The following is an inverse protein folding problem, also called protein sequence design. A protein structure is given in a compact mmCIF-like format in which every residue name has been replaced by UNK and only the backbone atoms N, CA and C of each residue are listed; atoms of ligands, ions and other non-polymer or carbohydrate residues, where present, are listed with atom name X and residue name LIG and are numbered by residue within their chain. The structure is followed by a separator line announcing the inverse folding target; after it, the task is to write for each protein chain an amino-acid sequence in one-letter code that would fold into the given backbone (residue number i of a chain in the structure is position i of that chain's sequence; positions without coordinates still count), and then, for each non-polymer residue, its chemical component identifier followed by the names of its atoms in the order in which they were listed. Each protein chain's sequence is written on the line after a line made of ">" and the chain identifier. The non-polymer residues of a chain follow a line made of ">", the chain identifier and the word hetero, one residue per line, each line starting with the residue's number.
data_IF_318411602203
#
_entry.id   IF_318411602203
#
_cell.length_a   1.000
_cell.length_b   1.000
_cell.length_c   1.000
_cell.angle_alpha   90.00
_cell.angle_beta   90.00
_cell.angle_gamma   90.00
#
_symmetry.space_group_name_H-M   'P 1'
#
loop_
_entity.id
_entity.type
_entity.pdbx_description
1 polymer ?
#
# COMPACT_ATOMS: atom_id res chain seq x y z
N UNK A 1 -34.36 36.37 38.06
CA UNK A 1 -34.89 35.52 36.56
C UNK A 1 -33.53 35.81 35.54
N UNK A 2 -32.76 34.65 35.63
CA UNK A 2 -31.67 34.46 34.42
C UNK A 2 -32.02 33.92 33.25
N UNK A 3 -32.24 34.34 32.18
CA UNK A 3 -32.35 34.13 31.02
C UNK A 3 -31.01 33.06 30.71
N UNK A 4 -30.91 31.71 30.61
CA UNK A 4 -30.13 30.99 30.08
C UNK A 4 -30.41 31.02 28.94
N UNK A 5 -29.30 31.29 28.12
CA UNK A 5 -29.41 31.07 26.53
C UNK A 5 -29.28 29.65 26.26
N UNK A 6 -30.34 29.29 25.31
CA UNK A 6 -30.37 28.04 24.67
C UNK A 6 -29.27 27.17 23.89
N UNK A 7 -28.87 26.33 24.06
CA UNK A 7 -27.84 25.41 22.94
C UNK A 7 -28.13 25.43 21.31
N UNK A 8 -27.27 26.51 20.75
CA UNK A 8 -27.15 26.56 19.69
C UNK A 8 -27.43 25.54 18.65
N UNK A 9 -28.46 24.68 18.03
CA UNK A 9 -28.33 23.65 16.86
C UNK A 9 -27.49 23.93 15.87
N UNK A 10 -26.45 22.69 16.11
CA UNK A 10 -25.25 22.88 14.87
C UNK A 10 -26.42 23.09 13.71
N UNK A 11 -26.25 24.07 12.59
CA UNK A 11 -26.86 24.28 11.64
C UNK A 11 -26.66 23.73 10.09
N UNK A 12 -25.47 22.63 10.68
CA UNK A 12 -24.63 22.04 9.57
C UNK A 12 -24.89 20.46 9.10
N UNK A 13 -25.67 19.81 9.77
CA UNK A 13 -26.33 18.43 9.55
C UNK A 13 -27.08 18.44 8.19
N UNK A 14 -27.08 19.29 7.34
CA UNK A 14 -27.80 19.00 5.69
C UNK A 14 -26.68 19.48 4.80
N UNK A 15 -25.60 19.85 4.63
CA UNK A 15 -24.36 20.29 4.34
C UNK A 15 -23.79 19.19 4.08
N UNK A 16 -24.24 17.48 4.28
CA UNK A 16 -23.04 16.14 3.98
C UNK A 16 -22.52 16.96 2.39
N UNK A 17 -21.65 17.19 2.22
CA UNK A 17 -20.96 17.48 1.24
C UNK A 17 -20.79 15.76 0.25
N UNK A 18 -21.70 15.92 -0.61
CA UNK A 18 -21.18 14.42 -1.41
C UNK A 18 -19.87 14.45 -1.96
N UNK A 19 -19.37 13.71 -1.11
CA UNK A 19 -18.17 13.00 -2.41
C UNK A 19 -18.33 13.03 -3.65
N UNK A 20 -17.35 13.21 -4.48
CA UNK A 20 -17.18 13.11 -6.05
C UNK A 20 -16.23 12.14 -6.28
N UNK A 21 -17.06 11.29 -6.59
CA UNK A 21 -16.06 9.77 -7.70
C UNK A 21 -14.65 10.51 -7.74
N UNK A 22 -13.19 10.06 -7.71
CA UNK A 22 -12.23 10.21 -8.46
C UNK A 22 -11.92 9.41 -9.28
N UNK A 23 -12.51 8.64 -9.99
CA UNK A 23 -12.65 8.28 -11.47
C UNK A 23 -13.85 9.03 -12.34
N UNK A 24 -15.01 8.88 -12.24
CA UNK A 24 -15.73 9.45 -13.29
C UNK A 24 -16.33 10.70 -12.79
N UNK A 25 -16.65 11.58 -11.97
CA UNK A 25 -16.85 12.45 -11.50
C UNK A 25 -18.27 12.23 -10.63
N UNK A 26 -18.76 11.47 -10.86
CA UNK A 26 -20.51 11.55 -10.48
C UNK A 26 -20.35 11.26 -8.59
N UNK A 27 -21.40 11.70 -8.37
CA UNK A 27 -21.83 11.25 -6.60
C UNK A 27 -21.34 10.34 -6.19
N UNK A 28 -20.88 10.29 -5.07
CA UNK A 28 -20.76 9.03 -4.07
C UNK A 28 -21.88 8.87 -3.01
N UNK A 29 -22.72 7.70 -2.39
CA UNK A 29 -23.47 8.23 -1.68
C UNK A 29 -22.38 7.51 -0.54
N UNK A 30 -21.42 6.88 -0.71
CA UNK A 30 -20.44 6.20 0.39
C UNK A 30 -19.70 7.15 0.88
N UNK A 31 -18.86 6.45 2.21
CA UNK A 31 -17.65 7.25 2.44
C UNK A 31 -16.54 7.28 1.77
N UNK A 32 -15.75 6.75 0.93
CA UNK A 32 -14.88 6.53 -0.19
C UNK A 32 -15.87 7.70 -1.35
N UNK A 33 -14.17 8.28 -1.66
CA UNK A 33 -14.29 9.17 -2.76
C UNK A 33 -14.33 8.24 -4.24
N UNK A 34 -15.15 6.91 -4.09
CA UNK A 34 -15.31 6.37 -5.51
C UNK A 34 -16.94 6.04 -5.36
N UNK A 35 -17.71 5.55 -6.30
CA UNK A 35 -18.98 5.45 -6.81
C UNK A 35 -18.90 3.72 -7.10
N UNK A 36 -20.30 3.27 -6.80
CA UNK A 36 -20.02 1.57 -6.48
C UNK A 36 -19.64 0.91 -7.86
N UNK A 37 -20.37 1.77 -9.06
CA UNK A 37 -20.10 1.43 -10.40
C UNK A 37 -18.38 1.35 -10.59
N UNK A 38 -17.72 2.24 -10.38
CA UNK A 38 -16.64 2.68 -10.45
C UNK A 38 -15.52 1.19 -9.55
N UNK A 39 -16.18 1.00 -8.25
CA UNK A 39 -15.19 0.02 -7.60
C UNK A 39 -15.70 -1.07 -7.93
N UNK A 40 -16.42 -1.60 -8.65
CA UNK A 40 -17.02 -2.74 -9.13
C UNK A 40 -16.29 -2.93 -9.97
N UNK A 41 -15.73 -2.28 -11.06
CA UNK A 41 -14.93 -2.10 -12.52
C UNK A 41 -13.30 -2.14 -12.15
N UNK A 42 -12.98 -1.98 -10.74
CA UNK A 42 -11.76 -2.21 -10.42
C UNK A 42 -11.20 -3.64 -10.90
N UNK A 43 -9.53 -3.78 -11.13
CA UNK A 43 -8.85 -5.15 -11.95
C UNK A 43 -8.63 -5.84 -10.37
N UNK A 44 -9.88 -5.98 -9.85
CA UNK A 44 -9.61 -7.27 -8.66
C UNK A 44 -8.70 -8.10 -8.92
N UNK A 45 -8.11 -8.76 -7.86
CA UNK A 45 -7.62 -9.77 -7.36
C UNK A 45 -8.40 -11.49 -7.55
N UNK A 46 -8.41 -11.95 -8.43
CA UNK A 46 -9.21 -13.45 -8.44
C UNK A 46 -8.27 -14.20 -8.14
N UNK A 47 -8.11 -15.82 -8.75
CA UNK A 47 -7.07 -16.58 -8.12
C UNK A 47 -5.60 -16.08 -8.65
N UNK A 48 -4.94 -16.12 -7.49
CA UNK A 48 -3.62 -15.83 -7.23
C UNK A 48 -2.68 -16.59 -5.96
N UNK A 49 -1.32 -16.76 -6.77
CA UNK A 49 -0.72 -17.41 -5.70
C UNK A 49 -0.77 -16.84 -4.13
N UNK A 50 -1.04 -17.81 -3.49
CA UNK A 50 -1.10 -17.71 -1.55
C UNK A 50 0.57 -16.93 -0.81
N UNK A 51 1.69 -17.12 -1.77
CA UNK A 51 2.39 -16.42 -1.34
C UNK A 51 2.99 -15.12 -1.98
N UNK A 52 2.64 -15.08 -3.52
CA UNK A 52 3.61 -13.59 -3.86
C UNK A 52 2.52 -13.23 -4.87
N UNK A 53 1.26 -13.23 -4.58
CA UNK A 53 0.16 -13.05 -5.41
C UNK A 53 0.03 -12.89 -7.23
N UNK A 54 1.41 -13.77 -7.92
CA UNK A 54 0.78 -13.62 -9.04
C UNK A 54 -0.75 -14.26 -9.36
N UNK A 55 -1.25 -13.77 -10.39
CA UNK A 55 -2.62 -14.23 -10.92
C UNK A 55 -2.43 -15.51 -11.64
N UNK A 56 -3.28 -16.37 -10.95
CA UNK A 56 -3.85 -17.82 -11.51
C UNK A 56 -4.72 -18.01 -11.90
N UNK A 57 -5.12 -19.31 -12.49
CA UNK A 57 -6.95 -19.52 -12.46
C UNK A 57 -7.74 -19.27 -11.45
N UNK A 58 -7.02 -20.31 -10.35
CA UNK A 58 -8.10 -20.52 -9.26
C UNK A 58 -7.18 -20.58 -7.81
N UNK A 59 -8.50 -20.05 -6.60
CA UNK A 59 -7.50 -19.69 -5.82
C UNK A 59 -6.94 -21.15 -4.88
N UNK A 60 -5.95 -20.80 -3.89
CA UNK A 60 -5.71 -21.79 -2.73
C UNK A 60 -4.01 -22.51 -3.70
N UNK A 61 -3.80 -21.93 -5.00
CA UNK A 61 -2.54 -22.82 -5.61
C UNK A 61 -1.75 -21.90 -5.24
N UNK A 62 -0.24 -22.45 -5.17
CA UNK A 62 1.32 -21.66 -5.25
C UNK A 62 1.87 -21.51 -6.35
N UNK A 63 2.48 -21.01 -7.01
CA UNK A 63 3.12 -20.35 -8.68
C UNK A 63 4.27 -21.68 -8.65
N UNK A 64 4.82 -21.87 -9.97
CA UNK A 64 5.76 -22.59 -9.90
C UNK A 64 7.21 -21.94 -9.53
N UNK A 65 6.89 -20.96 -9.47
CA UNK A 65 8.46 -20.21 -8.65
C UNK A 65 8.73 -20.21 -7.23
N UNK A 66 7.61 -20.08 -6.74
CA UNK A 66 7.46 -20.28 -5.14
C UNK A 66 7.43 -21.54 -5.04
N UNK A 67 7.15 -22.36 -5.48
CA UNK A 67 7.52 -24.04 -5.04
C UNK A 67 8.30 -24.29 -5.43
N UNK A 68 9.43 -23.90 -6.61
CA UNK A 68 10.62 -24.28 -6.96
C UNK A 68 11.64 -23.76 -5.53
N UNK A 69 11.21 -22.51 -5.93
CA UNK A 69 12.28 -21.42 -4.77
C UNK A 69 11.22 -20.65 -4.26
N UNK A 70 11.17 -21.26 -2.81
CA UNK A 70 10.56 -20.43 -1.58
C UNK A 70 11.09 -18.78 -1.50
N UNK A 71 10.32 -17.55 -1.42
CA UNK A 71 11.13 -16.54 -1.23
C UNK A 71 11.33 -16.59 0.35
N UNK A 72 11.98 -15.37 0.41
CA UNK A 72 12.10 -15.03 2.00
C UNK A 72 11.23 -14.55 2.73
N UNK A 73 10.32 -13.58 2.21
CA UNK A 73 9.00 -13.53 2.50
C UNK A 73 7.78 -14.63 2.60
N UNK A 74 6.72 -14.72 3.91
CA UNK A 74 5.69 -15.46 3.90
C UNK A 74 4.48 -15.11 2.97
N UNK A 75 4.13 -14.26 2.62
CA UNK A 75 2.89 -13.81 1.84
C UNK A 75 3.36 -12.36 1.30
N UNK A 76 1.81 -12.13 0.32
CA UNK A 76 1.94 -10.83 -0.20
C UNK A 76 0.55 -10.50 -0.11
N UNK A 77 -0.43 -9.64 0.19
CA UNK A 77 -1.57 -9.00 0.15
C UNK A 77 -1.40 -7.96 -0.96
N UNK A 78 -2.40 -7.85 -1.71
CA UNK A 78 -2.96 -7.08 -2.67
C UNK A 78 -4.47 -7.49 -3.42
N UNK A 79 -5.19 -6.28 -3.29
CA UNK A 79 -6.62 -6.25 -3.85
C UNK A 79 -6.38 -6.18 -5.30
N UNK A 80 -5.76 -5.56 -6.19
CA UNK A 80 -5.27 -5.54 -7.48
C UNK A 80 -4.60 -6.46 -8.28
N UNK A 81 -4.92 -6.22 -9.19
CA UNK A 81 -3.81 -6.76 -10.32
C UNK A 81 -3.07 -5.53 -10.80
N UNK A 82 -2.05 -5.08 -11.31
CA UNK A 82 -1.34 -3.46 -11.94
C UNK A 82 -1.43 -3.35 -13.17
N UNK A 83 -3.39 -2.80 -13.20
CA UNK A 83 -3.97 -3.00 -14.76
C UNK A 83 -4.74 -1.66 -14.35
N UNK A 84 -5.68 -0.92 -15.45
CA UNK A 84 -5.93 0.02 -15.30
C UNK A 84 -7.47 0.12 -14.97
N UNK A 85 -8.19 0.38 -13.90
CA UNK A 85 -7.10 2.12 -13.49
C UNK A 85 -6.26 2.23 -12.83
N UNK A 86 -5.95 1.13 -11.79
CA UNK A 86 -4.92 0.96 -10.73
C UNK A 86 -3.63 1.45 -11.19
N UNK A 87 -2.87 1.10 -12.10
CA UNK A 87 -1.58 1.71 -12.59
C UNK A 87 -2.11 3.15 -13.02
N UNK A 88 -2.85 4.01 -13.82
CA UNK A 88 -2.79 5.26 -13.56
C UNK A 88 -2.96 5.92 -12.45
N UNK A 89 -4.20 5.63 -11.37
CA UNK A 89 -4.01 5.88 -10.07
C UNK A 89 -2.54 5.93 -9.13
N UNK A 90 -1.88 5.09 -9.60
CA UNK A 90 -1.15 5.35 -8.89
C UNK A 90 0.19 5.92 -9.69
N UNK A 91 0.25 5.80 -10.71
CA UNK A 91 1.27 6.60 -11.73
C UNK A 91 0.83 7.94 -11.25
N UNK A 92 0.16 8.50 -11.49
CA UNK A 92 -1.01 10.24 -10.98
C UNK A 92 -0.44 10.24 -9.77
N UNK A 93 -0.55 9.32 -8.64
CA UNK A 93 -0.35 9.45 -7.24
C UNK A 93 1.49 9.78 -6.77
N UNK A 94 1.85 9.21 -7.75
CA UNK A 94 3.86 9.17 -7.66
C UNK A 94 4.11 10.65 -8.28
N UNK A 95 3.68 10.83 -9.27
CA UNK A 95 4.35 11.76 -10.38
C UNK A 95 3.69 13.17 -10.85
N UNK A 96 2.67 12.90 -10.04
CA UNK A 96 1.91 14.42 -9.86
C UNK A 96 1.09 14.63 -8.65
N UNK A 97 1.57 14.15 -7.59
CA UNK A 97 1.18 14.51 -6.22
C UNK A 97 -0.49 14.61 -5.91
N UNK A 98 -0.73 13.38 -6.96
CA UNK A 98 -2.19 13.60 -6.86
C UNK A 98 -2.77 13.04 -5.24
N UNK A 99 -2.68 13.40 -4.62
CA UNK A 99 -2.68 12.58 -2.73
C UNK A 99 -4.25 11.95 -2.40
N UNK A 100 -5.31 13.16 -3.03
CA UNK A 100 -6.81 11.75 -2.67
C UNK A 100 -6.51 10.87 -3.75
N UNK A 101 -5.87 10.57 -4.71
CA UNK A 101 -5.96 8.94 -5.06
C UNK A 101 -5.10 7.97 -4.45
N UNK A 102 -3.46 8.54 -3.83
CA UNK A 102 -3.63 7.85 -2.91
C UNK A 102 -4.15 7.52 -1.72
N UNK A 103 -4.92 8.32 -1.10
CA UNK A 103 -5.33 8.22 -0.28
C UNK A 103 -6.43 7.34 -0.41
N UNK A 104 -7.41 7.52 -1.75
CA UNK A 104 -8.46 6.37 -1.83
C UNK A 104 -8.06 4.81 -2.13
N UNK A 105 -6.90 4.77 -2.90
CA UNK A 105 -5.59 3.51 -2.71
C UNK A 105 -6.02 3.10 -0.95
N UNK A 106 -5.40 4.06 -0.46
CA UNK A 106 -5.04 3.20 0.75
C UNK A 106 -6.27 3.23 1.75
N UNK A 107 -7.40 3.76 1.23
CA UNK A 107 -8.83 3.12 2.06
C UNK A 107 -9.40 1.77 1.58
N UNK A 108 -9.04 1.63 0.58
CA UNK A 108 -9.64 0.60 -0.43
C UNK A 108 -8.61 -0.53 0.44
N UNK A 109 -7.45 -0.38 -0.22
CA UNK A 109 -6.74 -1.36 0.77
C UNK A 109 -6.99 -1.62 1.80
N UNK A 110 -7.11 -0.75 3.16
CA UNK A 110 -7.26 -1.31 4.53
C UNK A 110 -8.64 -1.66 4.54
N UNK A 111 -9.64 -1.58 3.97
CA UNK A 111 -10.59 -2.18 3.80
C UNK A 111 -10.54 -3.52 3.37
N UNK A 112 -9.60 -4.22 2.38
CA UNK A 112 -9.57 -5.23 1.98
C UNK A 112 -8.92 -5.84 2.99
N UNK A 113 -8.01 -5.83 3.53
CA UNK A 113 -7.07 -6.00 5.00
C UNK A 113 -7.86 -6.17 6.39
N UNK A 114 -9.02 -5.40 6.21
CA UNK A 114 -9.45 -5.72 7.72
C UNK A 114 -10.73 -7.10 7.16
N UNK A 115 -10.87 -7.05 6.09
CA UNK A 115 -11.83 -8.14 5.66
C UNK A 115 -10.91 -9.57 6.05
N UNK A 116 -9.48 -9.24 5.53
CA UNK A 116 -8.25 -10.52 5.12
C UNK A 116 -8.31 -10.83 7.03
N UNK A 117 -8.19 -9.90 7.83
CA UNK A 117 -8.21 -9.71 9.10
C UNK A 117 -9.12 -11.02 9.56
N UNK A 118 -10.64 -10.22 9.19
CA UNK A 118 -11.52 -10.75 10.33
C UNK A 118 -11.54 -12.22 9.61
N UNK A 119 -11.08 -12.27 8.20
CA UNK A 119 -11.14 -14.09 7.73
C UNK A 119 -10.02 -14.67 8.62
N UNK A 120 -9.10 -14.32 9.47
CA UNK A 120 -8.51 -15.28 9.95
C UNK A 120 -6.68 -14.82 9.41
N UNK A 121 -6.73 -13.92 8.69
CA UNK A 121 -4.70 -13.15 8.33
C UNK A 121 -4.45 -12.90 9.61
N UNK A 122 -3.24 -12.97 9.69
CA UNK A 122 -2.62 -12.80 11.38
C UNK A 122 -2.29 -11.53 11.34
N UNK A 123 -2.30 -10.71 12.18
CA UNK A 123 -2.16 -9.31 11.70
C UNK A 123 -0.65 -8.67 11.96
N UNK A 124 0.32 -8.26 11.36
CA UNK A 124 1.83 -7.63 11.74
C UNK A 124 1.49 -6.69 12.94
N UNK A 125 2.79 -7.38 13.89
CA UNK A 125 2.72 -6.42 14.93
C UNK A 125 3.65 -4.97 14.26
N UNK A 126 3.78 -4.91 12.92
CA UNK A 126 3.90 -3.29 12.66
C UNK A 126 4.40 -3.46 11.61
N UNK A 127 3.92 -2.41 10.99
CA UNK A 127 4.31 -1.44 9.57
C UNK A 127 5.50 -0.73 8.82
N UNK A 128 6.33 -1.47 8.18
CA UNK A 128 7.71 -1.15 7.47
C UNK A 128 7.44 -0.27 5.87
N UNK A 129 7.08 0.62 6.38
CA UNK A 129 7.25 1.37 4.49
C UNK A 129 8.87 1.15 3.49
N UNK A 130 8.73 0.53 2.54
CA UNK A 130 9.77 0.36 1.37
C UNK A 130 10.17 2.00 1.35
N UNK A 131 11.34 2.12 1.77
CA UNK A 131 12.69 3.54 1.58
C UNK A 131 12.46 4.01 0.27
N UNK A 132 12.11 4.89 0.07
CA UNK A 132 12.51 5.65 -1.41
C UNK A 132 14.19 5.86 -1.70
N UNK A 133 15.03 6.04 -2.64
CA UNK A 133 15.89 6.44 -2.83
C UNK A 133 16.42 7.70 -2.76
N UNK A 134 17.53 8.28 -2.32
CA UNK A 134 16.96 9.49 -1.35
C UNK A 134 17.06 10.84 -3.08
N UNK A 135 17.82 10.25 -3.82
CA UNK A 135 17.47 11.45 -5.49
C UNK A 135 15.83 11.52 -5.67
N UNK A 136 15.38 9.88 -5.56
CA UNK A 136 14.02 10.05 -5.94
C UNK A 136 13.24 10.88 -5.21
N UNK A 137 13.06 11.02 -3.61
CA UNK A 137 12.56 11.25 -2.60
C UNK A 137 12.79 12.88 -2.81
N UNK A 138 14.06 13.44 -2.73
CA UNK A 138 14.32 14.68 -3.44
C UNK A 138 12.90 14.81 -4.97
N UNK A 139 13.88 14.20 -5.45
CA UNK A 139 12.71 15.06 -7.16
C UNK A 139 10.83 14.75 -6.99
N UNK A 140 10.78 13.78 -5.85
CA UNK A 140 9.02 13.70 -6.20
C UNK A 140 8.80 14.56 -4.89
N UNK A 141 9.51 14.82 -3.76
CA UNK A 141 8.96 15.65 -2.48
C UNK A 141 8.37 14.53 -1.72
N UNK A 142 8.11 12.91 -1.92
CA UNK A 142 7.82 12.46 -0.52
C UNK A 142 8.06 10.99 -1.16
N UNK A 143 7.92 10.17 -0.02
CA UNK A 143 7.72 8.42 0.00
C UNK A 143 6.05 8.05 -0.19
N UNK A 144 5.63 7.16 -1.33
CA UNK A 144 4.50 7.05 -1.36
C UNK A 144 4.48 5.39 -0.65
N UNK A 145 5.22 4.93 -0.72
CA UNK A 145 5.17 4.11 0.40
C UNK A 145 4.92 4.14 2.03
N UNK A 146 5.35 5.51 2.40
CA UNK A 146 5.56 6.02 3.97
C UNK A 146 3.93 6.82 3.77
N UNK A 147 3.85 7.25 3.00
CA UNK A 147 2.20 7.88 2.92
C UNK A 147 1.05 6.62 3.31
N UNK A 148 1.10 5.46 1.85
CA UNK A 148 0.14 4.84 2.69
C UNK A 148 0.84 4.18 3.73
N UNK A 149 1.74 3.73 4.30
CA UNK A 149 2.14 3.27 5.85
C UNK A 149 1.18 3.58 6.37
N UNK A 150 1.55 5.42 6.57
CA UNK A 150 0.80 6.33 7.59
C UNK A 150 -0.40 6.19 7.54
N UNK A 151 -1.75 5.80 6.32
CA UNK A 151 -2.53 6.04 5.87
C UNK A 151 -3.40 4.46 7.14
N UNK A 152 -2.69 3.48 6.14
CA UNK A 152 -3.26 1.66 6.89
C UNK A 152 -2.79 2.48 8.64
N UNK A 153 -1.84 2.82 8.85
CA UNK A 153 -1.66 2.70 10.24
C UNK A 153 -2.25 3.13 11.12
N UNK A 154 -3.31 4.57 10.55
CA UNK A 154 -4.25 5.49 11.36
C UNK A 154 -5.84 4.25 11.18
N UNK A 155 -5.95 3.65 10.09
CA UNK A 155 -7.27 2.56 9.39
C UNK A 155 -7.13 1.97 10.26
N UNK A 156 -5.84 1.16 10.36
CA UNK A 156 -5.96 -0.47 10.99
C UNK A 156 -5.77 -0.35 12.16
N UNK A 157 -5.17 1.04 12.94
CA UNK A 157 -5.05 0.55 14.38
C UNK A 157 -3.58 -0.19 14.16
N UNK A 158 -2.56 -0.02 13.17
CA UNK A 158 -1.20 -1.02 13.45
C UNK A 158 -0.33 0.40 13.41
N UNK A 159 0.47 0.09 14.54
CA UNK A 159 2.01 0.87 14.94
C UNK A 159 2.65 1.25 12.88
N UNK A 160 3.24 1.91 12.91
CA UNK A 160 4.42 2.09 11.79
C UNK A 160 5.52 2.55 12.35
N UNK A 161 6.51 2.26 11.72
CA UNK A 161 8.27 2.47 11.69
C UNK A 161 8.96 3.30 10.60
N UNK A 162 8.62 4.39 10.30
CA UNK A 162 9.05 4.94 8.96
C UNK A 162 10.64 4.81 8.60
N UNK A 163 11.44 5.03 9.70
CA UNK A 163 12.96 5.15 9.67
C UNK A 163 13.75 4.32 9.74
N UNK A 164 12.80 2.55 10.90
CA UNK A 164 13.88 1.36 10.86
C UNK A 164 14.11 0.45 9.85
N UNK A 165 13.28 0.86 8.55
CA UNK A 165 14.45 0.31 7.12
C UNK A 165 15.20 2.03 6.49
N UNK A 166 16.21 2.13 5.81
CA UNK A 166 17.19 2.70 5.10
C UNK A 166 17.74 1.83 3.86
N UNK A 167 17.49 3.30 3.09
CA UNK A 167 18.02 2.63 1.75
C UNK A 167 19.32 3.04 2.52
N UNK A 168 20.46 2.68 1.98
CA UNK A 168 21.99 3.08 2.37
C UNK A 168 22.43 3.15 0.39
N UNK A 169 22.10 2.82 -0.22
CA UNK A 169 22.89 2.37 -1.66
C UNK A 169 22.00 3.23 -2.54
N UNK A 170 22.33 4.22 -3.16
CA UNK A 170 21.25 5.05 -4.48
C UNK A 170 22.04 3.96 -5.72
N UNK A 171 20.81 2.84 -6.15
CA UNK A 171 21.13 2.02 -6.96
C UNK A 171 20.39 2.97 -8.27
N UNK A 172 20.95 3.22 -9.21
CA UNK A 172 20.69 3.69 -10.16
C UNK A 172 19.79 3.01 -10.66
N UNK A 173 18.84 3.49 -12.13
CA UNK A 173 18.18 2.67 -12.83
C UNK A 173 18.43 1.83 -13.46
N UNK A 174 19.05 1.10 -13.30
CA UNK A 174 20.08 0.37 -14.10
C UNK A 174 18.98 -0.53 -15.31
N UNK A 175 18.83 0.10 -16.36
CA UNK A 175 18.39 -0.31 -17.30
C UNK A 175 19.43 -1.59 -18.46
N UNK A 176 20.16 -1.60 -17.67
CA UNK A 176 21.58 -2.56 -18.81
C UNK A 176 21.62 -3.91 -18.14
N UNK A 177 21.80 -3.76 -16.57
CA UNK A 177 22.12 -4.82 -15.84
C UNK A 177 21.09 -5.99 -15.84
N UNK A 178 22.07 -6.96 -15.96
CA UNK A 178 21.21 -8.28 -15.60
C UNK A 178 20.60 -8.78 -14.03
N UNK A 179 19.41 -9.76 -14.40
CA UNK A 179 18.48 -9.91 -13.20
C UNK A 179 19.96 -10.49 -11.74
N UNK A 180 20.72 -11.05 -12.21
CA UNK A 180 21.91 -11.30 -10.86
C UNK A 180 22.51 -10.30 -10.31
N UNK A 181 23.04 -9.53 -11.35
CA UNK A 181 23.54 -8.56 -10.45
C UNK A 181 22.69 -7.27 -9.99
N UNK A 182 21.25 -6.90 -10.42
CA UNK A 182 20.29 -6.83 -9.94
C UNK A 182 20.00 -6.99 -8.52
N UNK A 183 19.79 -8.02 -8.57
CA UNK A 183 19.68 -9.18 -7.43
C UNK A 183 20.64 -8.77 -6.30
N UNK A 184 21.74 -8.88 -6.54
CA UNK A 184 22.91 -8.28 -5.52
C UNK A 184 22.89 -6.52 -4.88
N UNK A 185 23.10 -6.29 -6.31
CA UNK A 185 22.58 -4.77 -5.60
C UNK A 185 21.96 -4.72 -5.15
N UNK A 186 20.56 -5.08 -5.13
CA UNK A 186 19.73 -4.71 -4.38
C UNK A 186 19.46 -4.58 -2.92
N UNK A 187 19.82 -6.07 -2.65
CA UNK A 187 20.15 -6.72 -1.43
C UNK A 187 21.58 -5.87 -0.03
N UNK A 188 22.60 -5.41 -0.92
CA UNK A 188 23.56 -4.29 -0.33
C UNK A 188 22.69 -2.77 -0.24
N UNK A 189 21.57 -2.65 -0.75
CA UNK A 189 20.76 -1.34 -0.86
C UNK A 189 19.80 -1.02 0.38
N UNK A 190 19.80 -2.09 1.06
CA UNK A 190 18.66 -1.62 2.22
C UNK A 190 19.71 -2.27 3.59
N UNK A 191 19.17 -1.59 4.89
CA UNK A 191 19.77 -1.61 6.13
C UNK A 191 18.73 -1.49 7.14
N UNK A 192 18.63 -2.26 8.43
CA UNK A 192 18.28 -1.57 9.09
C UNK A 192 18.38 -0.38 10.48
N UNK A 193 17.56 0.33 11.04
CA UNK A 193 18.75 1.02 11.75
C UNK A 193 19.03 0.76 12.92
N UNK A 194 20.06 1.10 13.74
CA UNK A 194 20.54 0.53 14.82
C UNK A 194 19.73 0.32 16.17
N UNK A 195 18.32 1.14 16.19
CA UNK A 195 17.54 1.49 17.08
C UNK A 195 16.32 0.49 16.59
N UNK A 196 16.23 -0.37 15.70
CA UNK A 196 15.13 -1.31 15.54
C UNK A 196 15.23 -2.53 15.93
N UNK A 197 13.95 -2.46 16.28
CA UNK A 197 13.66 -3.90 17.17
C UNK A 197 12.37 -4.76 16.63
N UNK A 198 12.92 -5.52 15.45
CA UNK A 198 11.80 -6.32 14.54
C UNK A 198 12.07 -7.98 14.67
N UNK A 199 13.39 -7.96 15.81
CA UNK A 199 14.03 -9.40 15.71
C UNK A 199 12.62 -10.17 16.48
N UNK A 200 12.14 -11.67 16.12
CA UNK A 200 10.75 -12.16 16.28
C UNK A 200 9.58 -11.88 16.45
N UNK A 201 9.22 -10.38 15.75
CA UNK A 201 8.20 -10.02 15.24
C UNK A 201 7.54 -10.01 14.07
N UNK A 202 6.15 -9.80 13.20
CA UNK A 202 5.33 -10.28 12.39
C UNK A 202 5.65 -9.15 11.75
N UNK A 203 6.77 -8.72 10.56
CA UNK A 203 6.15 -7.05 10.37
C UNK A 203 5.57 -7.06 8.71
N UNK A 204 5.18 -6.00 8.19
CA UNK A 204 4.51 -6.13 7.34
C UNK A 204 5.36 -5.10 6.28
N UNK A 205 5.91 -5.00 5.34
CA UNK A 205 6.25 -4.40 4.46
C UNK A 205 5.24 -3.46 3.69
N UNK A 206 5.57 -2.54 3.30
CA UNK A 206 4.22 -1.72 2.67
C UNK A 206 5.20 -1.30 1.32
N UNK A 207 4.31 -1.23 0.08
CA UNK A 207 5.04 -0.86 -1.39
C UNK A 207 3.85 -0.29 -2.42
N UNK A 208 3.88 0.21 -3.24
CA UNK A 208 2.87 0.78 -3.94
C UNK A 208 2.65 0.08 -5.26
N UNK A 209 3.54 -0.75 -5.61
CA UNK A 209 3.56 -1.89 -7.01
C UNK A 209 4.73 -3.14 -6.38
N UNK A 210 4.17 -4.20 -6.42
CA UNK A 210 5.04 -5.73 -6.28
C UNK A 210 5.15 -5.89 -8.22
N UNK A 211 6.64 -5.99 -8.45
CA UNK A 211 6.14 -6.64 -10.33
C UNK A 211 7.12 -7.94 -9.82
N UNK A 212 8.10 -7.95 -9.30
CA UNK A 212 8.74 -9.34 -9.81
C UNK A 212 9.43 -9.94 -8.42
N UNK A 213 9.03 -8.83 -7.34
CA UNK A 213 9.13 -9.08 -5.73
C UNK A 213 10.28 -9.22 -5.50
N UNK A 214 11.82 -8.62 -6.44
CA UNK A 214 12.84 -8.47 -6.44
C UNK A 214 13.37 -7.56 -4.81
N UNK A 215 12.40 -6.47 -4.45
CA UNK A 215 12.60 -5.19 -3.27
C UNK A 215 11.71 -6.15 -2.24
N UNK A 216 11.17 -6.84 -2.36
CA UNK A 216 10.75 -7.52 -0.99
C UNK A 216 11.45 -8.68 -0.84
N UNK A 217 12.03 -9.51 -1.89
CA UNK A 217 12.85 -10.16 -1.63
C UNK A 217 14.06 -10.10 -0.47
N UNK A 218 14.74 -8.63 -1.28
CA UNK A 218 15.53 -7.92 -0.58
C UNK A 218 15.57 -7.42 1.09
N UNK A 219 14.34 -7.17 1.55
CA UNK A 219 13.80 -7.05 2.61
C UNK A 219 13.50 -7.53 3.79
N UNK A 220 13.09 -9.27 3.18
CA UNK A 220 12.76 -9.95 4.00
C UNK A 220 14.17 -11.02 4.11
#
# INVERSE_FOLDING_TARGET
>A
MRCQPEPRRPVYNWLKNKQICLLCDETTDGALAICTSCEAELPWLGGHCQVCALPLPSHGLVCGACLNKPPSFSKVETPWRYAFPIDSLITRFKHQAKWPLGRLLGELLSHHLQHAFDEGLSKPALLLPVPLADKRQRQRGFNQAGLLAQWLSALLQLPQQAHWLQRIVDTPAQQQLDAATRKRNLRQAFALSADSQISGLHVALVDDVLTTGATAESLA
#
